data_IF_899800005244
#
_entry.id   IF_899800005244
#
_cell.length_a   1.000
_cell.length_b   1.000
_cell.length_c   1.000
_cell.angle_alpha   90.00
_cell.angle_beta   90.00
_cell.angle_gamma   90.00
#
_symmetry.space_group_name_H-M   'P 1'
#
loop_
_entity.id
_entity.type
_entity.pdbx_description
1 polymer ?
#
# COMPACT_ATOMS: atom_id res chain seq x y z
N UNK A 1 -0.24 -4.69 9.16
CA UNK A 1 -1.33 -4.85 9.66
C UNK A 1 -2.59 -3.68 9.06
N UNK A 2 -3.67 -4.19 8.99
CA UNK A 2 -4.66 -3.35 8.24
C UNK A 2 -6.01 -2.88 9.43
N UNK A 3 -6.26 -1.56 9.36
CA UNK A 3 -7.04 -1.17 10.47
C UNK A 3 -8.56 -1.06 10.30
N UNK A 4 -9.41 -1.12 10.76
CA UNK A 4 -10.56 -1.12 10.54
C UNK A 4 -11.23 0.15 10.09
N UNK A 5 -11.95 0.56 8.64
CA UNK A 5 -12.16 1.79 8.24
C UNK A 5 -13.62 1.61 8.26
N UNK A 6 -14.08 2.66 8.32
CA UNK A 6 -15.54 3.50 8.45
C UNK A 6 -15.79 4.39 7.54
N UNK A 7 -14.95 4.89 6.31
CA UNK A 7 -15.22 5.87 4.72
C UNK A 7 -14.65 4.33 3.62
N UNK A 8 -14.24 5.00 2.69
CA UNK A 8 -13.97 4.39 1.54
C UNK A 8 -12.23 4.66 1.45
N UNK A 9 -11.68 4.05 2.58
CA UNK A 9 -10.04 3.97 2.21
C UNK A 9 -10.25 3.58 3.62
N UNK A 10 -8.65 2.45 3.62
CA UNK A 10 -8.55 1.55 4.69
C UNK A 10 -6.81 2.16 5.18
N UNK A 11 -6.48 2.45 6.16
CA UNK A 11 -5.69 2.88 7.15
C UNK A 11 -4.72 1.88 7.16
N UNK A 12 -3.47 1.29 6.62
CA UNK A 12 -2.25 0.09 6.89
C UNK A 12 -0.98 0.64 7.18
N UNK A 13 -0.55 -0.42 7.65
CA UNK A 13 1.00 -0.48 8.31
C UNK A 13 1.70 -1.48 8.18
N UNK A 14 2.37 -1.22 7.21
CA UNK A 14 3.51 -2.14 6.61
C UNK A 14 4.54 -2.60 7.41
N UNK A 15 4.75 -4.19 7.68
CA UNK A 15 5.62 -4.61 8.97
C UNK A 15 7.10 -4.56 8.27
N UNK A 16 6.98 -4.59 7.01
CA UNK A 16 8.41 -4.64 6.73
C UNK A 16 9.30 -3.37 6.42
N UNK A 17 10.19 -3.55 7.20
CA UNK A 17 11.05 -2.05 7.97
C UNK A 17 12.25 -1.83 6.15
N UNK A 18 12.05 -3.30 5.58
CA UNK A 18 13.47 -2.91 4.28
C UNK A 18 12.85 -2.59 2.95
N UNK A 19 11.46 -1.74 3.04
CA UNK A 19 10.64 -1.57 1.86
C UNK A 19 9.74 -0.49 1.97
N UNK A 20 10.07 1.13 0.79
CA UNK A 20 8.94 1.78 1.01
C UNK A 20 8.26 1.69 -0.02
N UNK A 21 7.14 0.96 0.37
CA UNK A 21 5.47 0.53 0.03
C UNK A 21 4.99 1.17 -1.56
N UNK A 22 5.54 2.88 -0.83
CA UNK A 22 4.80 4.07 -1.67
C UNK A 22 5.40 3.65 -2.93
N UNK A 23 6.55 3.69 -2.72
CA UNK A 23 7.91 3.66 -4.22
C UNK A 23 7.44 2.71 -4.83
N UNK A 24 7.44 1.23 -4.49
CA UNK A 24 7.43 0.11 -4.81
C UNK A 24 6.21 0.03 -5.64
N UNK A 25 4.90 0.42 -5.09
CA UNK A 25 3.75 0.25 -5.64
C UNK A 25 3.85 1.15 -7.19
N UNK A 26 4.32 2.87 -6.84
CA UNK A 26 4.66 3.55 -7.74
C UNK A 26 5.27 2.77 -9.03
N UNK A 27 6.42 2.33 -8.68
CA UNK A 27 6.95 1.34 -10.24
C UNK A 27 5.68 0.82 -10.90
N UNK A 28 4.80 0.39 -10.12
CA UNK A 28 3.79 -0.93 -10.99
C UNK A 28 2.35 -0.07 -11.46
N UNK A 29 2.46 1.82 -11.31
CA UNK A 29 1.60 2.86 -12.03
C UNK A 29 0.89 2.63 -10.40
N UNK A 30 0.84 2.78 -9.55
CA UNK A 30 -0.43 2.34 -8.47
C UNK A 30 0.39 2.99 -7.53
N UNK A 31 -0.48 4.44 -7.18
CA UNK A 31 -0.37 5.59 -5.82
C UNK A 31 -0.70 5.03 -4.88
N UNK A 32 -0.18 5.07 -3.52
CA UNK A 32 -0.86 4.78 -2.46
C UNK A 32 -0.47 6.35 -1.86
N UNK A 33 -1.23 6.74 -0.51
CA UNK A 33 -0.76 7.87 0.24
C UNK A 33 0.29 7.29 1.86
N UNK A 34 1.10 7.83 1.75
CA UNK A 34 2.27 7.17 3.13
C UNK A 34 1.08 9.07 3.97
N UNK A 35 1.25 8.05 5.24
CA UNK A 35 0.47 8.92 6.18
C UNK A 35 1.53 9.66 7.29
N UNK A 36 3.06 8.98 7.19
CA UNK A 36 4.31 9.66 7.69
C UNK A 36 3.82 10.77 8.25
N UNK A 37 3.00 11.92 7.95
CA UNK A 37 2.93 13.39 8.27
C UNK A 37 1.90 13.70 9.08
N UNK A 38 1.36 12.80 9.82
CA UNK A 38 0.36 12.47 10.47
C UNK A 38 0.77 12.19 12.23
N UNK A 39 0.40 12.90 13.19
CA UNK A 39 0.56 12.85 14.28
C UNK A 39 0.70 11.54 15.25
N UNK A 40 1.91 11.24 15.24
CA UNK A 40 1.65 9.13 15.85
C UNK A 40 2.16 8.10 14.98
N UNK A 41 1.77 9.16 13.86
CA UNK A 41 2.07 7.91 12.56
C UNK A 41 3.81 7.91 12.30
N UNK A 42 3.95 6.74 11.59
CA UNK A 42 5.25 6.64 10.91
C UNK A 42 5.17 6.46 9.47
N UNK A 43 6.83 6.19 9.33
CA UNK A 43 6.43 6.11 7.43
C UNK A 43 6.14 4.40 7.17
N UNK A 44 5.73 3.91 7.57
CA UNK A 44 5.19 2.62 7.54
C UNK A 44 3.55 2.39 7.50
N UNK A 45 3.05 3.27 7.85
CA UNK A 45 1.67 4.16 8.08
C UNK A 45 1.25 4.79 6.17
N UNK A 46 0.47 3.80 5.58
CA UNK A 46 -0.35 4.61 4.22
C UNK A 46 -2.15 3.90 4.53
N UNK A 47 -2.68 4.98 3.50
CA UNK A 47 -3.89 4.83 3.22
C UNK A 47 -3.88 4.77 1.17
N UNK A 48 -5.21 3.81 1.67
CA UNK A 48 -5.24 3.07 0.07
C UNK A 48 -7.01 3.25 -0.03
N UNK A 49 -7.10 3.75 -1.26
CA UNK A 49 -8.70 4.12 -1.35
C UNK A 49 -9.49 2.85 -2.05
N UNK A 50 -10.27 2.87 -1.79
CA UNK A 50 -11.18 1.56 -1.99
C UNK A 50 -12.09 1.72 -3.41
N UNK A 51 -11.87 1.02 -4.17
CA UNK A 51 -11.83 1.16 -5.77
C UNK A 51 -13.30 0.46 -6.15
N UNK A 52 -13.27 0.47 -7.98
CA UNK A 52 -13.62 -0.94 -7.99
C UNK A 52 -12.94 -2.45 -7.91
N UNK A 53 -13.77 -3.03 -8.14
CA UNK A 53 -13.49 -4.47 -7.96
C UNK A 53 -12.05 -4.68 -8.63
N UNK A 54 -11.93 -4.66 -10.04
CA UNK A 54 -11.18 -4.82 -10.72
C UNK A 54 -9.64 -4.18 -10.39
N UNK A 55 -9.78 -2.71 -10.13
CA UNK A 55 -8.57 -1.62 -9.64
C UNK A 55 -8.23 -2.17 -8.34
N UNK A 56 -8.89 -2.76 -7.37
CA UNK A 56 -8.50 -3.37 -6.28
C UNK A 56 -7.83 -4.89 -5.83
N UNK A 57 -8.25 -5.45 -6.97
CA UNK A 57 -7.75 -6.76 -7.47
C UNK A 57 -6.62 -6.40 -8.22
N UNK A 58 -6.31 -5.05 -9.03
CA UNK A 58 -4.22 -5.04 -9.19
C UNK A 58 -4.25 -4.42 -8.24
N UNK A 59 -4.26 -3.54 -7.26
CA UNK A 59 -3.92 -3.33 -5.85
C UNK A 59 -3.49 -4.55 -5.31
N UNK A 60 -4.19 -5.39 -4.89
CA UNK A 60 -3.81 -6.68 -4.24
C UNK A 60 -2.90 -7.64 -5.06
N UNK A 61 -2.81 -7.61 -6.52
CA UNK A 61 -1.47 -8.28 -6.94
C UNK A 61 -0.50 -7.90 -6.75
N UNK A 62 -0.27 -6.47 -7.07
CA UNK A 62 0.71 -5.45 -7.00
C UNK A 62 1.85 -5.47 -5.65
N UNK A 63 0.60 -5.32 -4.81
CA UNK A 63 1.07 -5.44 -3.04
C UNK A 63 1.45 -6.65 -3.06
N UNK A 64 1.11 -8.79 -3.80
CA UNK A 64 1.88 -9.24 -3.65
C UNK A 64 2.98 -9.24 -4.07
N UNK A 65 2.85 -8.99 -5.51
CA UNK A 65 4.68 -8.76 -6.06
C UNK A 65 5.36 -8.25 -4.78
N UNK A 66 5.33 -7.14 -4.34
CA UNK A 66 6.42 -6.23 -4.04
C UNK A 66 6.59 -6.85 -2.66
N UNK A 67 5.38 -7.64 -1.51
CA UNK A 67 6.17 -7.79 -0.38
C UNK A 67 6.30 -9.36 -0.52
N UNK A 68 6.54 -9.95 -1.92
CA UNK A 68 6.81 -11.16 -1.79
C UNK A 68 8.47 -11.38 -2.52
N UNK A 69 9.30 -10.34 -2.76
CA UNK A 69 10.24 -10.09 -3.28
C UNK A 69 10.07 -10.12 -5.06
N UNK A 70 8.91 -10.91 -5.31
CA UNK A 70 8.86 -11.07 -6.89
C UNK A 70 8.95 -9.88 -7.66
N UNK A 71 10.17 -8.98 -8.04
CA UNK A 71 10.03 -8.11 -9.26
C UNK A 71 9.71 -8.14 -10.43
N UNK A 72 8.68 -7.37 -10.98
CA UNK A 72 7.81 -7.77 -12.75
C UNK A 72 9.05 -8.29 -13.05
N UNK A 73 9.22 -9.39 -14.34
CA UNK A 73 10.34 -9.60 -14.61
C UNK A 73 10.88 -8.49 -15.60
N UNK A 74 11.50 -8.36 -15.88
CA UNK A 74 12.19 -7.63 -16.61
C UNK A 74 11.58 -7.49 -18.47
#
# INVERSE_FOLDING_TARGET
>A
TVYPGRANYLLLRCEREDIDLQRRLLTQRILIRSCANYPGLDSRYYRVAIRSAAQNERLLAALRNVLTGIAPAD
#
